data_IF_996723237228
#
_entry.id   IF_996723237228
#
_cell.length_a   1.000
_cell.length_b   1.000
_cell.length_c   1.000
_cell.angle_alpha   90.00
_cell.angle_beta   90.00
_cell.angle_gamma   90.00
#
_symmetry.space_group_name_H-M   'P 1'
#
loop_
_entity.id
_entity.type
_entity.pdbx_description
1 polymer ?
#
# COMPACT_ATOMS: atom_id res chain seq x y z
N UNK A 1 6.46 -19.95 -14.26
CA UNK A 1 7.36 -19.21 -13.70
C UNK A 1 8.16 -20.13 -12.62
N UNK A 2 9.42 -20.91 -13.26
CA UNK A 2 9.84 -22.00 -12.01
C UNK A 2 10.78 -20.58 -11.05
N UNK A 3 10.52 -20.33 -9.33
CA UNK A 3 11.03 -20.31 -8.55
C UNK A 3 12.92 -20.03 -8.59
N UNK A 4 13.43 -19.58 -8.22
CA UNK A 4 14.63 -20.57 -7.49
C UNK A 4 14.52 -21.19 -6.19
N UNK A 5 15.33 -22.29 -6.34
CA UNK A 5 14.99 -23.43 -4.83
C UNK A 5 15.34 -22.50 -3.82
N UNK A 6 15.75 -21.54 -3.48
CA UNK A 6 16.14 -19.89 -2.73
C UNK A 6 14.78 -19.32 -2.28
N UNK A 7 14.16 -18.79 -3.39
CA UNK A 7 13.20 -18.37 -3.00
C UNK A 7 12.24 -19.06 -2.50
N UNK A 8 11.67 -20.25 -3.40
CA UNK A 8 10.99 -21.48 -2.53
C UNK A 8 11.10 -21.46 -1.24
N UNK A 9 12.13 -21.41 -0.86
CA UNK A 9 12.56 -21.65 0.59
C UNK A 9 12.63 -20.72 1.65
N UNK A 10 12.52 -19.41 1.04
CA UNK A 10 12.01 -18.17 1.78
C UNK A 10 11.03 -17.90 2.20
N UNK A 11 10.19 -18.04 0.54
CA UNK A 11 8.80 -18.12 0.99
C UNK A 11 7.58 -19.08 1.86
N UNK A 12 8.05 -20.26 2.00
CA UNK A 12 7.94 -21.15 2.64
C UNK A 12 8.19 -20.72 4.22
N UNK A 13 9.02 -20.16 4.09
CA UNK A 13 9.10 -19.60 6.09
C UNK A 13 8.19 -18.52 6.49
N UNK A 14 8.54 -17.54 5.24
CA UNK A 14 7.76 -16.34 5.75
C UNK A 14 6.39 -17.38 5.45
N UNK A 15 5.47 -17.89 5.09
CA UNK A 15 4.17 -18.76 5.06
C UNK A 15 4.41 -19.40 6.63
N UNK A 16 5.13 -19.98 7.02
CA UNK A 16 5.25 -20.37 8.25
C UNK A 16 4.97 -19.72 9.05
N UNK A 17 6.05 -18.42 9.28
CA UNK A 17 5.50 -17.54 10.32
C UNK A 17 4.26 -16.73 9.96
N UNK A 18 3.76 -16.42 9.06
CA UNK A 18 2.57 -15.66 8.65
C UNK A 18 0.84 -16.53 9.32
N UNK A 19 1.42 -18.02 9.32
CA UNK A 19 -0.04 -18.89 9.88
C UNK A 19 0.38 -18.89 11.12
N UNK A 20 1.53 -18.89 12.03
CA UNK A 20 1.80 -19.74 13.15
C UNK A 20 1.76 -18.14 14.50
N UNK A 21 2.48 -17.35 13.74
CA UNK A 21 2.90 -15.91 14.07
C UNK A 21 1.93 -15.04 13.74
N UNK A 22 1.44 -14.60 12.92
CA UNK A 22 0.93 -13.16 12.68
C UNK A 22 -0.83 -13.41 12.93
N UNK A 23 -1.36 -14.63 12.12
CA UNK A 23 -2.73 -14.72 12.21
C UNK A 23 -3.17 -14.93 13.26
N UNK A 24 -2.56 -15.86 13.90
CA UNK A 24 -2.69 -15.92 15.76
C UNK A 24 -2.88 -14.64 16.72
N UNK A 25 -2.76 -13.30 15.73
CA UNK A 25 -2.59 -11.92 16.29
C UNK A 25 -4.21 -10.96 15.80
N UNK A 26 -4.67 -11.83 14.88
CA UNK A 26 -6.00 -10.95 14.30
C UNK A 26 -7.25 -10.93 15.00
N UNK A 27 -7.65 -11.77 16.48
CA UNK A 27 -8.76 -11.45 17.07
C UNK A 27 -8.31 -10.18 18.19
N UNK A 28 -7.44 -10.19 18.54
CA UNK A 28 -6.70 -8.57 19.25
C UNK A 28 -6.33 -7.73 18.03
N UNK A 29 -6.14 -7.58 16.81
CA UNK A 29 -5.63 -6.87 15.94
C UNK A 29 -7.18 -5.90 15.53
N UNK A 30 -8.38 -6.98 15.22
CA UNK A 30 -10.16 -6.56 15.10
C UNK A 30 -10.27 -5.96 15.97
N UNK A 31 -10.27 -5.97 17.64
CA UNK A 31 -10.80 -6.25 18.81
C UNK A 31 -10.49 -4.84 19.52
N UNK A 32 -9.10 -4.46 19.07
CA UNK A 32 -8.19 -3.73 20.00
C UNK A 32 -7.35 -2.41 19.36
N UNK A 33 -7.11 -1.12 20.09
CA UNK A 33 -6.70 0.05 19.26
C UNK A 33 -5.38 -0.20 18.75
N UNK A 34 -4.93 -0.25 17.45
CA UNK A 34 -3.71 -0.88 17.03
C UNK A 34 -2.24 -0.51 17.66
N UNK A 35 -2.62 1.05 18.32
CA UNK A 35 -1.44 1.27 19.65
C UNK A 35 -1.58 0.33 20.58
N UNK A 36 -2.26 -0.38 21.53
CA UNK A 36 -1.94 -1.48 21.99
C UNK A 36 -1.64 -2.72 21.97
N UNK A 37 -1.58 -3.04 20.54
CA UNK A 37 -1.05 -3.76 19.89
C UNK A 37 1.16 -3.82 19.99
N UNK A 38 0.96 -2.54 20.05
CA UNK A 38 2.31 -2.21 19.49
C UNK A 38 3.77 -2.86 20.08
N UNK A 39 3.35 -3.39 21.74
CA UNK A 39 4.46 -4.03 22.20
C UNK A 39 4.63 -5.23 21.48
N UNK A 40 3.44 -6.07 21.43
CA UNK A 40 3.60 -7.41 21.13
C UNK A 40 4.15 -7.56 19.18
N UNK A 41 3.76 -6.47 18.27
CA UNK A 41 4.35 -6.44 17.09
C UNK A 41 5.77 -5.74 17.16
N UNK A 42 6.12 -5.47 18.00
CA UNK A 42 7.53 -4.92 18.00
C UNK A 42 8.40 -6.36 18.48
N UNK A 43 8.28 -6.78 18.94
CA UNK A 43 8.81 -8.34 19.58
C UNK A 43 8.38 -9.39 18.42
N UNK A 44 7.52 -9.10 17.40
CA UNK A 44 7.44 -9.92 16.29
C UNK A 44 8.11 -9.52 15.20
N UNK A 45 8.25 -8.11 15.13
CA UNK A 45 9.32 -7.47 14.21
C UNK A 45 10.32 -7.95 14.48
N UNK A 46 11.29 -7.98 15.56
CA UNK A 46 12.52 -8.16 15.87
C UNK A 46 12.70 -9.86 15.99
N UNK A 47 11.57 -10.67 15.75
CA UNK A 47 11.74 -11.93 15.35
C UNK A 47 11.79 -12.44 13.94
N UNK A 48 11.10 -11.61 12.82
CA UNK A 48 11.53 -11.14 11.70
C UNK A 48 12.62 -10.91 11.40
N UNK A 49 13.14 -9.85 12.18
CA UNK A 49 14.77 -9.66 12.11
C UNK A 49 15.65 -11.01 12.45
N UNK A 50 15.07 -11.85 13.45
CA UNK A 50 16.18 -12.85 14.24
C UNK A 50 16.22 -14.55 12.73
N UNK A 51 14.98 -14.19 12.04
CA UNK A 51 15.08 -15.62 11.01
C UNK A 51 15.61 -14.73 9.70
N UNK A 52 15.94 -13.69 9.58
CA UNK A 52 16.92 -13.10 8.53
C UNK A 52 15.53 -12.79 7.42
N UNK A 53 14.34 -12.38 7.82
CA UNK A 53 13.57 -12.33 6.82
C UNK A 53 12.52 -10.96 6.31
N UNK A 54 13.86 -9.77 7.07
CA UNK A 54 13.75 -8.38 7.22
C UNK A 54 13.42 -7.45 6.14
N UNK A 55 12.60 -6.48 6.02
CA UNK A 55 12.74 -5.88 4.71
C UNK A 55 12.78 -6.37 3.23
N UNK A 56 12.16 -7.06 2.65
CA UNK A 56 12.75 -7.85 1.62
C UNK A 56 12.83 -7.12 0.69
N UNK A 57 12.36 -6.09 0.59
CA UNK A 57 12.74 -5.28 -1.03
C UNK A 57 13.84 -4.21 -0.56
N UNK A 58 14.25 -4.12 0.46
CA UNK A 58 14.93 -2.94 0.92
C UNK A 58 16.55 -4.04 0.51
N UNK A 59 17.75 -3.44 -0.02
CA UNK A 59 19.11 -4.04 -0.35
C UNK A 59 19.69 -4.41 0.51
N UNK A 60 20.70 -5.18 0.60
CA UNK A 60 21.07 -6.15 1.47
C UNK A 60 22.12 -5.43 2.39
N UNK A 61 22.94 -3.99 1.59
CA UNK A 61 23.58 -2.87 2.24
C UNK A 61 22.92 -2.18 3.16
N UNK A 62 21.58 -2.25 3.01
CA UNK A 62 20.73 -1.12 4.07
C UNK A 62 19.81 -2.57 5.13
N UNK A 63 20.31 -3.80 5.35
CA UNK A 63 19.73 -4.56 6.40
C UNK A 63 18.58 -5.22 5.56
N UNK A 64 18.23 -5.20 4.44
CA UNK A 64 16.98 -5.81 3.85
C UNK A 64 17.39 -7.08 2.98
N UNK A 65 16.39 -7.61 2.66
CA UNK A 65 17.05 -9.20 1.66
C UNK A 65 17.60 -8.91 0.30
N UNK A 66 16.65 -7.75 -0.50
CA UNK A 66 17.68 -6.90 -1.84
C UNK A 66 16.82 -8.24 -2.83
N UNK A 67 15.79 -8.48 -2.25
CA UNK A 67 14.66 -9.30 -3.86
C UNK A 67 14.17 -8.59 -5.19
N UNK A 68 14.31 -8.83 -6.06
CA UNK A 68 14.07 -8.91 -7.34
C UNK A 68 12.34 -8.55 -7.05
N UNK A 69 11.97 -7.59 -8.34
CA UNK A 69 10.61 -7.13 -8.03
C UNK A 69 9.51 -8.26 -7.91
N UNK A 70 10.00 -9.25 -8.87
CA UNK A 70 9.33 -10.76 -9.17
C UNK A 70 9.31 -11.55 -7.98
N UNK A 71 10.21 -11.87 -7.16
CA UNK A 71 10.54 -12.39 -6.11
C UNK A 71 9.96 -11.89 -4.89
N UNK A 72 10.14 -10.44 -5.01
CA UNK A 72 8.92 -9.61 -3.71
C UNK A 72 7.53 -9.37 -3.91
N UNK A 73 7.06 -9.70 -5.05
CA UNK A 73 5.73 -9.61 -5.53
C UNK A 73 5.18 -10.75 -5.07
N UNK A 74 6.46 -12.04 -5.12
CA UNK A 74 5.55 -13.34 -4.66
C UNK A 74 5.45 -13.53 -3.20
N UNK A 75 6.88 -12.85 -2.55
CA UNK A 75 6.59 -12.48 -1.00
C UNK A 75 5.21 -11.67 -0.28
N UNK A 76 4.74 -10.55 -1.16
CA UNK A 76 3.95 -9.73 -0.87
C UNK A 76 2.33 -10.90 -1.48
N UNK A 77 2.74 -11.53 -2.40
CA UNK A 77 1.37 -12.53 -1.77
C UNK A 77 1.03 -12.87 -0.55
N UNK A 78 2.15 -13.93 -0.08
CA UNK A 78 2.08 -14.78 1.63
C UNK A 78 1.72 -13.35 2.42
N UNK A 79 2.59 -12.00 2.23
CA UNK A 79 1.93 -11.26 3.30
C UNK A 79 0.90 -10.74 3.66
N UNK A 80 0.37 -10.90 2.16
CA UNK A 80 -1.04 -10.31 2.23
C UNK A 80 -2.20 -10.97 2.64
N UNK A 81 -1.58 -12.48 3.34
CA UNK A 81 -2.85 -13.67 3.87
C UNK A 81 -3.01 -12.91 5.19
N UNK A 82 -2.78 -11.76 5.60
CA UNK A 82 -3.19 -11.56 7.21
C UNK A 82 -3.03 -9.37 6.86
N UNK A 83 -3.79 -9.08 7.94
CA UNK A 83 -3.97 -7.68 7.92
C UNK A 83 -2.04 -6.61 8.43
N UNK A 84 -1.64 -7.79 9.00
CA UNK A 84 -0.15 -7.18 9.65
C UNK A 84 0.86 -7.91 9.21
N UNK A 85 0.90 -8.86 7.97
CA UNK A 85 2.28 -9.05 7.33
C UNK A 85 3.11 -8.25 6.82
N UNK A 86 2.61 -7.27 6.08
CA UNK A 86 3.79 -6.33 5.64
C UNK A 86 3.96 -5.15 6.25
N UNK A 87 3.14 -4.82 7.68
CA UNK A 87 3.91 -4.37 9.06
C UNK A 87 4.90 -4.81 9.53
N UNK A 88 4.82 -6.31 10.21
CA UNK A 88 5.87 -6.98 10.41
C UNK A 88 6.84 -7.26 9.81
N UNK A 89 7.07 -6.86 8.34
CA UNK A 89 8.16 -7.31 7.51
C UNK A 89 8.68 -6.20 7.11
N UNK A 90 8.06 -4.64 7.62
CA UNK A 90 8.63 -3.50 7.06
C UNK A 90 8.68 -3.16 5.69
N UNK A 91 7.52 -3.75 5.29
CA UNK A 91 7.12 -3.38 3.45
C UNK A 91 5.96 -2.50 3.56
N UNK A 92 5.30 -2.12 4.45
CA UNK A 92 4.04 -1.31 4.62
C UNK A 92 3.80 -0.33 3.60
N UNK A 93 2.91 0.19 3.45
CA UNK A 93 2.70 1.64 2.24
C UNK A 93 2.34 2.14 4.34
N UNK A 94 2.62 3.42 4.27
CA UNK A 94 3.44 4.58 3.54
C UNK A 94 4.99 4.41 3.37
N UNK A 95 5.47 3.49 4.39
CA UNK A 95 6.46 3.66 4.85
C UNK A 95 7.62 3.03 3.54
N UNK A 96 7.24 1.99 2.84
CA UNK A 96 7.69 1.26 1.85
C UNK A 96 8.22 2.03 0.37
N UNK A 97 6.94 2.70 0.34
CA UNK A 97 7.03 3.96 -0.94
C UNK A 97 7.74 5.14 -0.77
N UNK A 98 8.05 5.31 0.93
CA UNK A 98 9.02 6.49 0.98
C UNK A 98 10.51 6.00 1.44
N UNK A 99 10.66 4.38 1.79
CA UNK A 99 12.23 4.12 1.43
C UNK A 99 12.35 4.15 0.27
N UNK A 100 11.64 3.87 -0.26
CA UNK A 100 12.12 3.82 -2.07
C UNK A 100 12.23 5.14 -2.44
N UNK A 101 11.69 5.95 -2.36
CA UNK A 101 12.06 7.69 -3.05
C UNK A 101 13.72 8.71 -2.21
N UNK A 102 13.52 8.12 -0.64
CA UNK A 102 14.57 7.90 -0.23
C UNK A 102 15.68 7.95 -0.64
N UNK A 103 15.62 6.31 -0.61
CA UNK A 103 16.82 5.40 -1.52
C UNK A 103 17.59 6.41 -2.45
N UNK A 104 16.53 6.64 -3.27
CA UNK A 104 17.04 7.40 -4.69
C UNK A 104 17.39 8.93 -4.84
N UNK A 105 16.47 9.81 -3.51
CA UNK A 105 16.69 10.95 -3.99
C UNK A 105 17.55 12.15 -2.84
N UNK A 106 17.43 11.12 -1.96
CA UNK A 106 17.87 11.79 -0.70
C UNK A 106 19.01 11.86 -0.53
N UNK A 107 19.73 13.15 -0.01
CA UNK A 107 21.22 13.44 0.04
C UNK A 107 21.86 12.80 1.22
N UNK A 108 23.11 12.18 1.28
CA UNK A 108 23.93 11.61 2.51
C UNK A 108 23.07 11.82 3.82
N UNK A 109 23.21 13.01 4.19
CA UNK A 109 22.26 13.52 5.52
C UNK A 109 20.95 13.13 5.92
N UNK A 110 20.22 13.07 4.94
CA UNK A 110 19.07 12.82 4.86
C UNK A 110 18.54 11.32 4.95
N UNK A 111 19.49 10.84 4.53
CA UNK A 111 19.43 9.31 3.89
C UNK A 111 19.85 8.48 5.80
N UNK A 112 21.14 9.33 5.92
CA UNK A 112 21.48 9.16 8.02
C UNK A 112 20.01 9.18 8.78
N UNK A 113 19.55 10.57 8.60
CA UNK A 113 18.25 10.89 9.53
C UNK A 113 17.31 10.13 9.54
N UNK A 114 16.50 10.03 7.91
CA UNK A 114 14.99 9.09 7.81
C UNK A 114 15.39 7.64 7.38
N UNK A 115 15.90 7.54 5.99
CA UNK A 115 16.05 6.36 5.55
C UNK A 115 16.75 4.63 6.40
N UNK A 116 17.81 5.63 6.84
CA UNK A 116 18.26 4.35 7.44
C UNK A 116 17.49 4.05 8.73
N UNK A 117 16.97 4.88 9.97
CA UNK A 117 15.92 4.83 10.27
C UNK A 117 14.94 4.09 10.03
N UNK A 118 13.97 4.37 9.21
CA UNK A 118 13.16 3.95 8.59
C UNK A 118 13.22 2.30 8.13
N UNK A 119 14.46 2.28 7.51
CA UNK A 119 14.79 0.77 6.75
C UNK A 119 15.18 -0.24 7.90
N UNK A 120 15.67 0.25 9.39
CA UNK A 120 15.76 -0.88 9.97
C UNK A 120 14.51 -0.56 11.34
N UNK A 121 13.26 0.03 10.73
CA UNK A 121 12.15 -0.18 11.67
C UNK A 121 12.01 0.26 13.02
N UNK A 122 12.92 1.56 13.08
CA UNK A 122 13.22 2.34 14.62
C UNK A 122 12.23 3.99 14.52
N UNK A 123 11.87 3.80 13.05
CA UNK A 123 11.09 5.06 13.09
C UNK A 123 10.03 4.19 12.06
N UNK A 124 9.19 5.45 12.12
CA UNK A 124 8.00 5.20 11.06
C UNK A 124 7.42 6.50 10.03
N UNK A 125 7.11 6.17 8.92
CA UNK A 125 6.64 7.73 8.27
C UNK A 125 5.56 7.87 7.84
N UNK A 126 4.65 9.21 7.31
CA UNK A 126 4.14 9.41 6.39
C UNK A 126 3.95 10.15 5.33
N UNK A 127 2.82 9.78 4.14
CA UNK A 127 3.08 10.29 2.87
C UNK A 127 1.54 11.62 2.64
N UNK A 128 2.48 12.85 2.67
CA UNK A 128 0.66 13.90 2.94
C UNK A 128 1.24 14.79 1.64
N UNK A 129 -0.11 13.87 0.96
CA UNK A 129 -0.33 14.34 -0.44
C UNK A 129 -1.69 15.20 -1.01
N UNK A 130 -2.60 14.36 -0.54
CA UNK A 130 -4.41 14.64 -0.98
C UNK A 130 -4.97 15.46 -0.34
N UNK A 131 -5.44 16.67 -0.71
CA UNK A 131 -5.88 17.48 -0.13
C UNK A 131 -7.44 17.11 -0.44
N UNK A 132 -8.37 17.93 0.94
CA UNK A 132 -10.15 17.52 1.00
C UNK A 132 -10.36 19.05 -0.25
N UNK A 133 -10.01 19.63 -0.40
CA UNK A 133 -10.44 20.89 -1.46
C UNK A 133 -10.24 20.44 -2.84
N UNK A 134 -9.45 20.03 -3.40
CA UNK A 134 -8.98 18.98 -4.18
C UNK A 134 -9.03 17.74 -5.00
N UNK A 135 -9.54 16.78 -6.20
CA UNK A 135 -9.80 15.74 -6.56
C UNK A 135 -8.26 15.28 -6.31
N UNK A 136 -7.95 14.11 -5.58
CA UNK A 136 -7.06 13.35 -5.49
C UNK A 136 -6.14 12.43 -7.04
N UNK A 137 -7.40 12.42 -7.92
CA UNK A 137 -6.87 12.01 -8.74
C UNK A 137 -6.37 13.06 -9.95
N UNK A 138 -6.22 14.31 -9.67
CA UNK A 138 -5.27 15.35 -10.35
C UNK A 138 -4.51 15.76 -9.78
N UNK A 139 -2.81 14.98 -9.40
CA UNK A 139 -2.04 15.53 -8.38
C UNK A 139 -1.49 16.47 -8.51
N UNK A 140 -1.27 17.72 -9.62
CA UNK A 140 -0.75 18.44 -10.07
C UNK A 140 -1.71 19.62 -9.87
N UNK A 141 -3.38 19.83 -9.29
CA UNK A 141 -3.46 20.87 -8.59
C UNK A 141 -3.85 20.32 -7.34
N UNK A 142 -2.93 20.98 -6.27
CA UNK A 142 -2.84 21.48 -4.92
C UNK A 142 -2.50 22.98 -4.46
N UNK A 143 -3.10 23.09 -3.15
CA UNK A 143 -3.17 24.07 -2.82
C UNK A 143 -2.24 25.10 -1.38
N UNK A 144 -1.52 23.76 -0.93
CA UNK A 144 -0.68 23.85 -0.02
C UNK A 144 0.51 24.06 -0.58
N UNK A 145 1.29 25.17 -0.08
CA UNK A 145 2.14 26.05 -0.52
C UNK A 145 4.09 25.60 0.88
N UNK A 146 4.79 26.07 -0.33
CA UNK A 146 5.78 25.81 0.73
C UNK A 146 6.99 26.95 0.13
N UNK A 147 6.68 28.24 0.87
CA UNK A 147 7.62 29.57 0.45
C UNK A 147 9.03 29.66 1.18
N UNK A 148 9.85 29.83 0.46
CA UNK A 148 11.13 30.38 0.68
C UNK A 148 11.37 31.49 1.74
N UNK A 149 12.01 31.45 3.17
CA UNK A 149 11.76 32.43 3.90
C UNK A 149 13.22 32.13 4.43
N UNK A 150 13.92 32.84 4.06
CA UNK A 150 15.67 33.30 5.57
C UNK A 150 16.04 31.51 5.53
N UNK A 151 16.23 31.07 4.55
CA UNK A 151 16.96 29.92 4.83
C UNK A 151 15.91 28.64 4.73
N UNK A 152 15.07 29.00 4.93
CA UNK A 152 14.05 28.07 5.49
C UNK A 152 12.91 27.59 4.35
N UNK A 153 11.93 26.55 4.19
CA UNK A 153 10.11 26.24 3.51
C UNK A 153 9.33 26.69 4.91
N UNK A 154 8.36 27.69 4.57
CA UNK A 154 7.47 27.86 5.55
C UNK A 154 6.28 27.13 4.64
N UNK A 155 5.80 26.48 5.55
CA UNK A 155 4.27 25.70 4.88
C UNK A 155 3.42 25.70 5.54
N UNK A 156 2.36 26.18 4.34
CA UNK A 156 1.05 26.27 4.50
C UNK A 156 0.07 25.17 3.83
N UNK A 157 -1.57 24.96 4.47
CA UNK A 157 -1.80 23.73 3.75
C UNK A 157 -2.98 22.88 4.44
N UNK A 158 -3.72 22.26 3.67
CA UNK A 158 -4.52 21.27 4.28
C UNK A 158 -4.51 19.78 3.73
N UNK A 159 -3.82 18.70 4.12
CA UNK A 159 -4.16 17.60 3.73
C UNK A 159 -4.92 16.78 4.81
N UNK A 160 -5.19 15.52 3.64
CA UNK A 160 -6.10 14.63 4.54
C UNK A 160 -5.52 13.20 4.03
N UNK A 161 -6.25 12.15 4.39
CA UNK A 161 -5.69 10.76 4.02
C UNK A 161 -3.97 10.52 4.28
N UNK A 162 -3.51 11.42 5.12
CA UNK A 162 -1.88 11.35 5.43
C UNK A 162 -2.15 10.04 6.91
N UNK A 163 -1.85 8.67 6.14
CA UNK A 163 -1.70 7.47 6.33
C UNK A 163 -0.57 7.40 7.41
N UNK A 164 -0.81 7.10 8.91
CA UNK A 164 -0.34 6.56 9.64
C UNK A 164 0.69 7.61 10.02
N UNK A 165 -0.08 8.97 10.09
CA UNK A 165 1.03 9.99 10.75
C UNK A 165 0.39 10.41 12.16
N UNK A 166 -0.15 9.58 12.35
CA UNK A 166 -0.19 9.40 14.29
C UNK A 166 0.72 8.67 14.48
N UNK A 167 1.49 7.44 13.87
CA UNK A 167 2.55 6.74 14.86
C UNK A 167 3.86 6.90 14.14
N UNK A 168 3.93 8.21 13.23
CA UNK A 168 5.24 8.73 12.09
C UNK A 168 5.73 9.40 12.89
N UNK A 169 7.11 9.45 12.97
CA UNK A 169 8.35 10.31 13.00
C UNK A 169 8.65 11.83 11.96
N UNK A 170 8.27 11.29 11.00
CA UNK A 170 8.35 12.27 9.92
C UNK A 170 7.59 12.17 9.05
N UNK A 171 6.99 12.95 7.80
CA UNK A 171 6.13 13.35 6.85
C UNK A 171 7.07 13.61 5.68
N UNK A 172 6.60 13.11 4.58
CA UNK A 172 7.16 13.88 3.47
C UNK A 172 5.63 14.18 2.77
N UNK A 173 6.15 15.32 2.50
CA UNK A 173 4.87 16.69 2.44
C UNK A 173 4.67 17.42 1.14
N UNK A 174 3.69 16.87 -0.25
CA UNK A 174 3.68 17.21 -1.43
C UNK A 174 3.45 19.18 -1.38
N UNK A 175 3.68 19.88 -2.06
CA UNK A 175 3.89 21.42 -1.56
C UNK A 175 4.08 22.26 -3.04
N UNK A 176 3.19 22.88 -3.39
CA UNK A 176 3.73 24.15 -4.37
C UNK A 176 4.94 25.07 -3.88
N UNK A 177 5.89 25.04 -4.59
CA UNK A 177 7.05 25.78 -4.53
C UNK A 177 7.47 26.25 -5.74
N UNK A 178 6.78 26.37 -6.65
CA UNK A 178 6.53 27.18 -8.05
C UNK A 178 5.44 27.57 -8.17
N UNK A 179 4.51 28.17 -8.31
CA UNK A 179 3.08 28.11 -8.83
C UNK A 179 3.31 29.03 -10.46
N UNK A 180 4.33 29.72 -10.85
CA UNK A 180 4.85 30.11 -11.59
C UNK A 180 5.25 29.20 -12.82
N UNK A 181 5.86 27.78 -12.71
CA UNK A 181 6.22 27.02 -13.75
C UNK A 181 5.74 26.82 -14.55
N UNK A 182 6.09 27.11 -15.61
CA UNK A 182 5.44 26.89 -17.07
C UNK A 182 4.67 25.31 -17.09
N UNK A 183 4.91 24.48 -16.68
CA UNK A 183 4.70 23.33 -16.56
C UNK A 183 3.65 22.55 -15.27
N UNK A 184 2.75 22.21 -15.26
CA UNK A 184 2.18 22.36 -13.83
C UNK A 184 2.35 20.64 -12.85
N UNK A 185 3.06 20.11 -13.93
CA UNK A 185 4.03 18.67 -12.96
C UNK A 185 5.05 19.74 -13.00
N UNK A 186 5.51 20.22 -12.90
CA UNK A 186 7.21 21.40 -12.42
C UNK A 186 6.47 22.16 -11.20
N UNK A 187 5.31 22.56 -11.20
CA UNK A 187 5.21 23.54 -9.55
C UNK A 187 5.46 22.50 -8.02
N UNK A 188 5.38 21.61 -8.10
CA UNK A 188 5.26 21.07 -6.92
C UNK A 188 6.93 20.16 -6.42
N UNK A 189 6.76 20.37 -5.36
CA UNK A 189 8.00 19.44 -4.54
C UNK A 189 7.83 19.04 -3.37
N UNK A 190 8.70 17.47 -3.15
CA UNK A 190 8.45 17.02 -1.80
C UNK A 190 9.83 17.56 -0.93
N UNK A 191 9.22 17.95 0.45
CA UNK A 191 9.39 18.07 1.49
C UNK A 191 9.61 17.41 2.50
N UNK A 192 10.62 16.94 3.39
CA UNK A 192 10.51 16.46 4.48
C UNK A 192 10.51 17.02 5.96
N UNK A 193 9.39 16.82 6.31
CA UNK A 193 8.99 17.13 7.78
C UNK A 193 8.86 16.49 8.90
N UNK A 194 10.00 16.88 9.80
CA UNK A 194 9.81 16.02 11.46
C UNK A 194 8.28 16.51 12.24
N UNK A 195 7.80 15.16 12.66
CA UNK A 195 6.59 15.34 13.28
C UNK A 195 6.35 16.12 13.92
N UNK A 196 7.67 16.03 14.64
CA UNK A 196 7.45 17.46 16.13
C UNK A 196 7.64 19.22 15.46
N UNK A 197 7.53 19.40 14.33
CA UNK A 197 7.74 20.63 13.58
C UNK A 197 6.47 21.89 14.10
N UNK A 198 6.91 22.70 14.47
CA UNK A 198 5.66 23.77 15.40
C UNK A 198 4.81 23.78 13.73
N UNK A 199 3.57 24.23 13.61
CA UNK A 199 2.96 24.33 12.86
C UNK A 199 2.04 22.69 12.28
N UNK A 200 2.44 21.37 12.47
CA UNK A 200 2.26 20.20 11.89
C UNK A 200 1.01 19.83 12.61
N UNK A 201 0.24 19.68 12.30
CA UNK A 201 -1.26 19.69 13.48
C UNK A 201 -1.86 18.83 12.85
N UNK A 202 -2.18 17.34 13.54
CA UNK A 202 -3.20 16.31 13.31
C UNK A 202 -4.16 17.22 13.71
N UNK A 203 -5.58 16.94 12.50
CA UNK A 203 -6.94 17.66 12.84
C UNK A 203 -7.59 16.68 13.81
N UNK A 204 -7.50 15.27 13.39
CA UNK A 204 -8.35 14.48 13.29
C UNK A 204 -7.99 12.59 12.52
N UNK A 205 -8.03 11.62 13.35
CA UNK A 205 -8.08 10.21 12.46
C UNK A 205 -9.62 10.80 11.53
N UNK A 206 -9.36 10.23 10.18
CA UNK A 206 -10.60 10.42 8.99
C UNK A 206 -11.56 9.24 9.66
N UNK A 207 -12.19 8.83 9.85
CA UNK A 207 -13.27 7.78 10.04
C UNK A 207 -14.05 7.19 8.31
N UNK A 208 -12.80 6.13 8.02
CA UNK A 208 -12.88 5.13 6.70
C UNK A 208 -14.26 4.18 7.24
N UNK A 209 -15.64 4.15 6.67
CA UNK A 209 -16.05 3.19 6.76
C UNK A 209 -16.73 2.93 8.08
N UNK A 210 -16.80 3.94 9.37
CA UNK A 210 -17.06 3.64 10.42
C UNK A 210 -16.04 3.30 11.29
N UNK A 211 -14.54 3.71 10.91
CA UNK A 211 -13.51 2.99 11.79
C UNK A 211 -12.44 4.07 11.33
N UNK A 212 -11.87 4.91 12.51
CA UNK A 212 -11.39 6.20 12.34
C UNK A 212 -9.76 5.49 12.51
N UNK A 213 -9.46 4.24 13.08
CA UNK A 213 -8.04 3.72 13.84
C UNK A 213 -7.05 4.33 14.33
N UNK A 214 -6.35 3.76 14.81
CA UNK A 214 -4.92 4.39 15.66
C UNK A 214 -3.80 4.33 14.90
N UNK A 215 -2.47 4.85 15.05
CA UNK A 215 -1.51 4.88 14.96
C UNK A 215 -1.15 4.28 13.44
N UNK A 216 -0.61 3.46 13.20
CA UNK A 216 -0.34 2.94 11.69
C UNK A 216 -1.80 2.63 10.86
N UNK A 217 -2.75 2.05 11.88
CA UNK A 217 -4.23 1.57 11.26
C UNK A 217 -4.94 2.91 11.59
N UNK A 218 -4.14 4.56 11.24
CA UNK A 218 -4.93 5.30 11.06
C UNK A 218 -4.66 6.25 9.91
N UNK A 219 -5.60 6.99 9.47
CA UNK A 219 -5.75 8.10 7.99
C UNK A 219 -6.18 9.43 8.71
N UNK A 220 -5.04 10.36 8.91
CA UNK A 220 -4.94 11.97 9.47
C UNK A 220 -5.46 12.67 8.37
N UNK A 221 -6.21 13.94 8.79
CA UNK A 221 -6.67 15.11 8.50
C UNK A 221 -5.49 16.03 8.99
N UNK A 222 -4.74 16.50 8.50
CA UNK A 222 -3.48 17.15 8.54
C UNK A 222 -3.48 18.83 8.00
N UNK A 223 -3.61 19.84 9.14
CA UNK A 223 -2.92 21.30 8.91
C UNK A 223 -1.23 21.97 8.91
N UNK A 224 -1.09 21.96 8.39
CA UNK A 224 0.38 22.64 8.53
C UNK A 224 -0.22 24.47 8.20
N UNK A 225 0.44 24.76 9.40
CA UNK A 225 0.38 26.65 10.11
C UNK A 225 1.39 27.03 9.64
N UNK A 226 2.13 28.02 8.74
CA UNK A 226 3.00 28.68 9.21
C UNK A 226 4.64 27.36 9.71
N UNK A 227 4.42 26.11 8.85
CA UNK A 227 5.11 24.93 9.35
C UNK A 227 6.41 25.42 8.45
N UNK A 228 7.70 25.12 9.76
CA UNK A 228 8.51 25.97 9.51
C UNK A 228 10.12 24.71 9.20
N UNK A 229 10.44 24.51 8.33
CA UNK A 229 11.91 23.56 8.16
C UNK A 229 12.92 23.88 7.04
N UNK A 230 14.02 23.15 7.70
CA UNK A 230 15.15 24.03 6.62
C UNK A 230 15.10 23.38 5.00
N UNK A 231 15.75 24.77 4.37
CA UNK A 231 15.31 23.72 3.27
C UNK A 231 16.67 23.15 2.43
N UNK A 232 17.47 22.72 3.29
CA UNK A 232 17.68 20.97 3.08
C UNK A 232 17.14 19.75 2.83
N UNK A 233 15.60 19.89 3.58
CA UNK A 233 14.57 18.84 3.54
C UNK A 233 14.00 18.73 2.05
N UNK A 234 14.09 19.91 1.57
CA UNK A 234 14.05 19.47 0.21
C UNK A 234 14.10 17.63 -0.40
N UNK A 235 13.37 16.84 -0.63
CA UNK A 235 13.76 15.75 -1.25
C UNK A 235 14.28 16.09 -2.74
N UNK A 236 15.33 15.83 -3.55
CA UNK A 236 15.20 15.58 -4.67
C UNK A 236 15.88 17.20 -4.64
N UNK A 237 15.19 17.63 -6.07
CA UNK A 237 15.19 18.60 -6.47
C UNK A 237 13.60 19.19 -6.75
N UNK A 238 13.74 20.91 -6.71
CA UNK A 238 12.49 21.73 -6.45
C UNK A 238 12.10 21.70 -8.01
N UNK A 239 10.89 20.90 -7.98
CA UNK A 239 9.97 21.22 -8.69
C UNK A 239 9.80 19.55 -9.41
N UNK A 240 10.67 19.13 -8.76
CA UNK A 240 10.33 17.44 -9.15
C UNK A 240 9.49 16.55 -8.06
N UNK A 241 8.89 17.23 -7.45
CA UNK A 241 7.71 16.09 -6.27
C UNK A 241 7.31 15.49 -7.52
N UNK A 242 6.05 16.09 -8.47
CA UNK A 242 5.57 14.88 -9.33
C UNK A 242 6.00 13.93 -10.03
N UNK A 243 7.28 13.81 -10.47
CA UNK A 243 8.01 12.84 -11.12
C UNK A 243 8.48 11.92 -10.11
N UNK A 244 8.59 12.49 -8.49
CA UNK A 244 9.51 11.08 -7.10
C UNK A 244 7.81 10.61 -6.78
N UNK A 245 6.70 11.63 -7.04
CA UNK A 245 5.38 10.32 -6.85
C UNK A 245 5.45 9.62 -7.81
N UNK A 246 5.17 10.02 -8.78
CA UNK A 246 5.28 8.79 -10.00
C UNK A 246 6.23 7.67 -10.04
N UNK A 247 7.59 8.22 -9.59
CA UNK A 247 8.44 6.41 -9.13
C UNK A 247 8.30 6.38 -8.02
N UNK A 248 7.79 6.74 -6.74
CA UNK A 248 6.97 5.82 -5.33
C UNK A 248 5.28 4.88 -6.12
N UNK A 249 4.63 5.07 -6.65
CA UNK A 249 3.89 4.88 -7.37
C UNK A 249 3.64 3.62 -8.36
N UNK A 250 5.14 3.42 -8.90
CA UNK A 250 4.84 2.34 -10.29
C UNK A 250 5.56 1.27 -9.58
N UNK A 251 6.13 0.79 -8.62
CA UNK A 251 6.72 -0.75 -8.26
C UNK A 251 5.36 -1.11 -7.05
N UNK A 252 5.05 0.24 -6.25
CA UNK A 252 4.12 -0.17 -5.47
C UNK A 252 2.83 -0.63 -5.59
N UNK A 253 2.20 -0.34 -7.12
CA UNK A 253 1.38 -0.92 -7.71
C UNK A 253 1.63 -2.98 -8.08
N UNK A 254 2.18 -3.18 -8.02
CA UNK A 254 2.58 -4.67 -8.12
C UNK A 254 2.92 -5.06 -6.43
N UNK A 255 2.97 -4.44 -5.75
CA UNK A 255 3.04 -4.70 -3.98
C UNK A 255 1.64 -5.14 -4.00
N UNK A 256 1.03 -3.89 -3.84
CA UNK A 256 -0.63 -3.80 -3.69
C UNK A 256 -1.34 -4.74 -4.49
N UNK A 257 -1.03 -5.30 -5.69
CA UNK A 257 -1.47 -5.81 -6.53
C UNK A 257 -1.02 -7.47 -5.93
N UNK A 258 -0.33 -7.66 -5.75
CA UNK A 258 0.21 -9.27 -4.50
C UNK A 258 -0.62 -9.70 -3.79
N UNK A 259 -0.19 -8.15 -2.70
CA UNK A 259 -1.06 -8.53 -1.45
C UNK A 259 -2.72 -8.43 -1.85
N UNK A 260 -3.82 -7.97 -2.66
CA UNK A 260 -4.76 -8.15 -3.17
C UNK A 260 -4.77 -9.73 -2.90
N UNK A 261 -4.14 -10.81 -4.00
CA UNK A 261 -4.03 -11.74 -4.41
C UNK A 261 -4.17 -12.82 -3.29
N UNK A 262 -2.97 -11.93 -2.51
CA UNK A 262 -2.30 -13.23 -0.88
C UNK A 262 -4.25 -12.94 -0.11
N UNK A 263 -4.79 -11.60 0.01
CA UNK A 263 -6.27 -11.76 0.68
C UNK A 263 -6.82 -12.59 -0.31
N UNK A 264 -7.30 -12.43 -1.74
CA UNK A 264 -8.02 -13.39 -2.28
C UNK A 264 -7.93 -14.78 -1.92
N UNK A 265 -6.21 -15.28 -1.59
CA UNK A 265 -6.12 -16.72 -1.28
C UNK A 265 -6.63 -17.57 -0.13
N UNK A 266 -6.30 -16.16 0.86
CA UNK A 266 -7.21 -16.73 1.97
C UNK A 266 -8.52 -16.99 1.89
N UNK A 267 -8.86 -15.62 1.38
CA UNK A 267 -10.17 -15.38 1.61
C UNK A 267 -11.13 -16.70 0.90
N UNK A 268 -10.29 -17.05 0.11
CA UNK A 268 -11.32 -18.41 -0.47
C UNK A 268 -10.68 -19.49 0.41
N UNK A 269 -9.69 -19.94 1.17
CA UNK A 269 -9.32 -21.10 1.96
C UNK A 269 -10.55 -21.03 3.37
N UNK A 270 -10.72 -19.77 3.79
CA UNK A 270 -11.53 -19.79 4.75
C UNK A 270 -13.06 -20.20 3.97
N UNK A 271 -13.04 -19.80 2.98
CA UNK A 271 -14.78 -19.77 2.42
C UNK A 271 -14.64 -21.50 2.09
N UNK A 272 -13.74 -22.60 1.28
CA UNK A 272 -13.41 -23.62 1.58
C UNK A 272 -13.80 -24.39 2.56
N UNK A 273 -13.40 -23.67 3.33
CA UNK A 273 -13.29 -24.36 4.90
C UNK A 273 -14.69 -24.44 5.57
N UNK A 274 -14.63 -23.50 5.85
CA UNK A 274 -16.56 -23.15 6.15
C UNK A 274 -17.74 -24.07 5.48
N UNK A 275 -17.37 -24.11 3.66
CA UNK A 275 -18.31 -24.56 3.51
C UNK A 275 -18.49 -26.60 3.20
N UNK A 276 -16.65 -26.38 3.93
CA UNK A 276 -16.34 -28.27 3.88
C UNK A 276 -17.12 -28.54 5.31
N UNK A 277 -17.61 -27.60 6.63
CA UNK A 277 -17.28 -28.01 7.70
C UNK A 277 -19.17 -27.51 8.41
N UNK A 278 -19.72 -26.59 7.59
CA UNK A 278 -20.72 -26.37 7.83
C UNK A 278 -22.47 -26.82 7.55
N UNK A 279 -22.96 -27.64 8.78
CA UNK A 279 -24.13 -28.16 7.94
C UNK A 279 -25.26 -27.01 7.96
N UNK A 280 -26.19 -27.65 6.93
CA UNK A 280 -27.62 -26.99 6.29
C UNK A 280 -28.76 -27.70 7.01
N UNK A 281 -28.01 -29.35 7.09
CA UNK A 281 -28.72 -30.02 7.86
C UNK A 281 -28.36 -30.91 8.15
N UNK A 282 -29.02 -31.91 9.03
CA UNK A 282 -27.95 -32.80 9.66
C UNK A 282 -27.74 -33.84 8.50
N UNK A 283 -26.11 -33.95 8.77
CA UNK A 283 -25.03 -34.59 7.58
C UNK A 283 -25.06 -34.12 5.81
N UNK A 284 -25.60 -32.89 5.89
CA UNK A 284 -25.42 -31.96 4.84
C UNK A 284 -24.42 -30.95 4.69
N UNK A 285 -23.56 -30.68 4.35
CA UNK A 285 -22.18 -30.20 4.40
C UNK A 285 -22.93 -28.19 3.04
N UNK A 286 -22.88 -27.13 3.63
CA UNK A 286 -22.63 -25.84 2.67
C UNK A 286 -22.07 -26.33 1.28
N UNK A 287 -21.24 -26.75 1.58
CA UNK A 287 -20.19 -27.06 -0.07
C UNK A 287 -21.03 -27.72 -0.92
N UNK A 288 -22.23 -28.93 -0.61
CA UNK A 288 -22.64 -29.56 -1.80
C UNK A 288 -23.55 -28.90 -2.45
N UNK A 289 -23.84 -27.39 -2.05
CA UNK A 289 -24.46 -26.48 -3.03
C UNK A 289 -24.14 -26.45 -4.01
N UNK A 290 -24.74 -26.42 -5.48
CA UNK A 290 -24.29 -25.94 -6.42
C UNK A 290 -23.64 -24.57 -6.63
N UNK A 291 -24.40 -23.72 -6.32
CA UNK A 291 -23.86 -22.51 -6.04
C UNK A 291 -22.59 -22.02 -5.24
N UNK A 292 -22.36 -22.67 -4.26
CA UNK A 292 -21.07 -22.57 -3.61
C UNK A 292 -20.27 -23.26 -4.38
N UNK A 293 -20.06 -24.38 -5.29
CA UNK A 293 -19.11 -24.79 -5.76
C UNK A 293 -19.08 -23.98 -6.96
N UNK A 294 -19.80 -23.09 -7.30
CA UNK A 294 -19.64 -22.22 -8.70
C UNK A 294 -18.62 -20.89 -8.21
N UNK A 295 -18.77 -20.63 -7.30
CA UNK A 295 -18.22 -19.36 -6.11
C UNK A 295 -16.50 -19.71 -6.02
N UNK A 296 -16.82 -21.18 -5.44
CA UNK A 296 -15.31 -21.12 -5.21
C UNK A 296 -14.96 -21.79 -6.26
N UNK A 297 -14.85 -22.14 -7.51
CA UNK A 297 -14.36 -22.62 -8.73
C UNK A 297 -14.27 -21.10 -9.55
N UNK A 298 -14.50 -20.23 -9.41
CA UNK A 298 -15.06 -18.49 -10.30
C UNK A 298 -13.79 -17.75 -9.39
N UNK A 299 -14.22 -18.16 -8.38
CA UNK A 299 -12.97 -17.50 -7.33
C UNK A 299 -11.41 -17.78 -7.64
N UNK A 300 -11.32 -18.66 -7.67
CA UNK A 300 -10.06 -20.27 -8.16
C UNK A 300 -9.68 -19.16 -9.67
N UNK A 301 -10.37 -19.54 -10.70
CA UNK A 301 -9.89 -18.80 -11.56
C UNK A 301 -9.57 -17.74 -11.86
N UNK A 302 -10.11 -16.54 -11.13
CA UNK A 302 -10.12 -15.10 -11.09
C UNK A 302 -8.92 -14.75 -10.49
N UNK A 303 -8.18 -15.60 -9.16
CA UNK A 303 -7.13 -15.43 -8.27
C UNK A 303 -6.47 -15.93 -9.40
N UNK A 304 -6.29 -17.16 -10.09
CA UNK A 304 -5.28 -17.32 -10.93
C UNK A 304 -4.70 -16.84 -11.62
N UNK A 305 -6.19 -16.08 -12.68
CA UNK A 305 -5.63 -15.01 -13.72
C UNK A 305 -5.19 -13.85 -13.09
N UNK A 306 -5.46 -13.15 -11.91
CA UNK A 306 -4.99 -12.07 -11.67
C UNK A 306 -3.53 -12.12 -11.37
N UNK A 307 -3.24 -13.19 -10.46
CA UNK A 307 -1.74 -13.39 -10.03
C UNK A 307 -0.96 -13.40 -11.11
N UNK A 308 -0.95 -14.45 -12.09
CA UNK A 308 -0.24 -14.45 -13.89
C UNK A 308 0.14 -12.82 -14.25
N UNK A 309 -1.38 -12.64 -14.30
CA UNK A 309 -0.81 -10.87 -15.17
C UNK A 309 -0.63 -9.70 -14.02
N UNK A 310 -0.21 -9.99 -13.08
CA UNK A 310 0.55 -9.25 -12.09
C UNK A 310 2.45 -9.88 -12.27
N UNK A 311 2.24 -10.99 -12.36
CA UNK A 311 4.06 -11.55 -12.87
C UNK A 311 4.40 -11.03 -13.66
N UNK A 312 3.23 -11.22 -15.06
CA UNK A 312 3.62 -10.95 -16.19
C UNK A 312 4.81 -9.39 -16.18
N UNK A 313 3.52 -8.32 -15.53
CA UNK A 313 3.99 -7.01 -15.39
C UNK A 313 5.39 -6.74 -14.68
N UNK A 314 5.20 -7.55 -13.72
CA UNK A 314 6.53 -7.57 -13.10
C UNK A 314 7.52 -7.78 -13.66
N UNK A 315 7.37 -9.25 -14.42
CA UNK A 315 8.50 -9.13 -15.35
C UNK A 315 9.10 -8.66 -16.72
N UNK A 316 7.76 -7.71 -17.39
CA UNK A 316 7.83 -6.05 -18.27
C UNK A 316 8.84 -5.35 -17.61
N UNK A 317 8.32 -4.69 -16.03
CA UNK A 317 9.15 -3.90 -15.48
C UNK A 317 10.74 -4.16 -14.77
N UNK A 318 11.16 -5.55 -14.94
CA UNK A 318 12.17 -5.66 -14.48
C UNK A 318 12.91 -5.66 -15.98
N UNK A 319 12.48 -6.34 -17.10
CA UNK A 319 13.36 -6.23 -18.15
C UNK A 319 12.90 -4.34 -19.39
N UNK A 320 12.22 -3.94 -19.10
CA UNK A 320 11.97 -2.91 -20.14
C UNK A 320 11.79 -1.44 -19.06
N UNK A 321 12.10 -1.26 -17.86
CA UNK A 321 11.59 -0.59 -16.87
C UNK A 321 9.66 -0.58 -16.59
N UNK A 322 9.55 1.04 -15.37
CA UNK A 322 8.27 0.80 -15.03
C UNK A 322 7.13 1.73 -16.66
N UNK A 323 8.41 2.64 -16.88
CA UNK A 323 7.74 3.72 -17.83
C UNK A 323 7.17 3.05 -19.24
N UNK A 324 7.79 1.75 -19.63
CA UNK A 324 7.61 0.78 -20.92
C UNK A 324 6.21 0.08 -20.52
N UNK A 325 6.30 -0.24 -19.14
CA UNK A 325 5.22 -1.03 -18.59
C UNK A 325 4.09 -0.37 -18.00
N UNK A 326 3.50 1.41 -18.22
CA UNK A 326 3.00 1.83 -17.40
C UNK A 326 0.94 1.70 -17.92
N UNK A 327 0.67 1.37 -19.45
CA UNK A 327 -0.15 0.45 -19.53
C UNK A 327 -0.70 -0.87 -18.80
N UNK A 328 0.26 -1.55 -18.40
CA UNK A 328 -0.09 -3.21 -18.19
C UNK A 328 -0.28 -2.89 -16.57
N UNK A 329 0.40 -1.90 -15.78
CA UNK A 329 0.83 -1.75 -14.23
C UNK A 329 -0.60 -0.77 -14.33
N UNK A 330 -1.06 -0.19 -15.12
CA UNK A 330 -2.92 0.36 -14.86
C UNK A 330 -3.56 -0.62 -14.94
N UNK A 331 -3.81 -1.48 -15.83
CA UNK A 331 -4.77 -2.31 -16.32
C UNK A 331 -4.69 -3.41 -14.89
N UNK A 332 -3.79 -4.24 -14.32
CA UNK A 332 -3.47 -5.01 -13.44
C UNK A 332 -4.41 -3.97 -12.18
N UNK A 333 -3.98 -2.67 -11.90
CA UNK A 333 -4.55 -2.16 -10.79
C UNK A 333 -6.09 -1.80 -10.91
N UNK A 334 -6.86 -1.75 -11.59
CA UNK A 334 -8.11 -1.70 -11.53
C UNK A 334 -8.88 -3.36 -11.44
N UNK A 335 -7.60 -4.46 -12.50
CA UNK A 335 -8.45 -5.64 -12.76
C UNK A 335 -8.18 -6.41 -11.22
N UNK A 336 -7.25 -6.66 -11.05
CA UNK A 336 -6.47 -7.17 -9.39
C UNK A 336 -7.98 -6.21 -8.05
N UNK A 337 -7.98 -5.00 -8.06
CA UNK A 337 -8.70 -4.47 -7.13
C UNK A 337 -10.61 -5.16 -7.28
N UNK A 338 -10.64 -5.49 -8.79
CA UNK A 338 -12.14 -6.05 -8.95
C UNK A 338 -12.59 -7.50 -8.50
N UNK A 339 -11.35 -8.17 -8.74
CA UNK A 339 -11.05 -9.60 -8.47
C UNK A 339 -11.33 -9.58 -7.26
N UNK A 340 -10.72 -9.17 -6.51
CA UNK A 340 -10.87 -9.29 -4.59
C UNK A 340 -11.71 -9.22 -3.97
N UNK A 341 -12.50 -7.27 -4.62
CA UNK A 341 -13.64 -7.36 -4.18
C UNK A 341 -15.28 -8.52 -4.35
N UNK A 342 -14.48 -8.95 -5.62
CA UNK A 342 -15.87 -10.08 -5.77
C UNK A 342 -15.28 -11.28 -4.80
N UNK A 343 -14.37 -12.12 -4.90
CA UNK A 343 -13.54 -13.06 -3.91
C UNK A 343 -14.17 -12.94 -2.41
N UNK A 344 -13.99 -11.58 -2.06
CA UNK A 344 -14.64 -11.12 -0.54
C UNK A 344 -16.05 -11.04 -0.54
N UNK A 345 -16.69 -10.07 -1.51
CA UNK A 345 -17.71 -10.40 -1.31
C UNK A 345 -18.82 -11.72 -1.12
N UNK A 346 -18.16 -12.86 -1.82
CA UNK A 346 -18.45 -14.33 -2.07
C UNK A 346 -18.33 -15.21 -0.99
N UNK A 347 -16.60 -14.84 -0.08
CA UNK A 347 -16.27 -15.21 1.04
C UNK A 347 -17.32 -14.90 2.13
N UNK A 348 -17.57 -13.45 2.41
CA UNK A 348 -18.41 -12.89 2.94
C UNK A 348 -19.92 -13.57 3.20
N UNK A 349 -20.35 -14.21 2.01
CA UNK A 349 -22.01 -14.66 1.62
C UNK A 349 -21.87 -16.11 2.10
N UNK A 350 -20.79 -16.62 2.26
CA UNK A 350 -20.78 -18.46 2.32
C UNK A 350 -20.47 -18.18 3.60
N UNK A 351 -20.41 -17.06 4.50
CA UNK A 351 -20.09 -17.34 6.04
C UNK A 351 -21.34 -16.96 6.23
N UNK A 352 -22.40 -16.23 5.70
CA UNK A 352 -23.27 -15.82 6.13
C UNK A 352 -22.70 -14.62 7.34
N UNK A 353 -23.83 -14.59 8.04
CA UNK A 353 -23.80 -13.39 9.65
C UNK A 353 -22.23 -13.53 10.37
N UNK A 354 -22.00 -14.45 10.27
CA UNK A 354 -20.17 -15.02 10.60
C UNK A 354 -19.30 -13.79 9.79
N UNK A 355 -19.70 -14.19 8.38
CA UNK A 355 -18.49 -13.09 7.61
C UNK A 355 -18.90 -11.38 7.92
N UNK A 356 -20.01 -11.30 8.92
CA UNK A 356 -20.01 -9.40 9.05
C UNK A 356 -19.50 -9.35 10.24
N UNK A 357 -19.24 -10.45 10.97
CA UNK A 357 -18.33 -9.56 11.93
C UNK A 357 -17.01 -9.52 12.50
N UNK A 358 -16.77 -9.25 13.99
CA UNK A 358 -15.16 -9.42 13.69
C UNK A 358 -14.21 -10.28 14.01
N UNK A 359 -15.39 -11.55 14.05
CA UNK A 359 -14.87 -12.93 14.61
C UNK A 359 -14.38 -13.46 13.38
N UNK A 360 -13.62 -12.50 12.19
CA UNK A 360 -12.98 -12.90 10.73
C UNK A 360 -12.64 -11.55 10.45
N UNK A 361 -11.38 -11.99 9.87
CA UNK A 361 -11.26 -10.91 9.29
C UNK A 361 -11.54 -10.35 7.95
N UNK A 362 -12.64 -11.13 7.52
CA UNK A 362 -13.38 -10.72 5.71
C UNK A 362 -14.20 -9.63 5.99
N UNK A 363 -14.98 -9.24 7.15
CA UNK A 363 -15.40 -7.85 7.35
C UNK A 363 -14.34 -6.56 7.24
N UNK A 364 -13.72 -6.92 8.32
CA UNK A 364 -12.34 -6.21 8.47
C UNK A 364 -11.98 -5.74 6.94
N UNK A 365 -11.40 -6.47 5.76
CA UNK A 365 -10.67 -6.37 4.82
C UNK A 365 -11.71 -5.77 3.41
N UNK A 366 -13.02 -6.44 3.54
CA UNK A 366 -14.30 -5.86 2.94
C UNK A 366 -14.15 -4.19 3.08
N UNK A 367 -14.20 -4.33 4.19
CA UNK A 367 -14.49 -2.02 4.57
C UNK A 367 -13.10 -2.16 3.90
N UNK A 368 -11.82 -2.54 4.71
CA UNK A 368 -10.58 -1.16 4.40
C UNK A 368 -10.33 -1.55 2.85
N UNK A 369 -10.43 -2.86 2.21
CA UNK A 369 -9.75 -2.72 0.79
C UNK A 369 -10.92 -2.38 0.00
N UNK A 370 -12.16 -1.75 0.40
CA UNK A 370 -12.68 -1.33 -0.58
C UNK A 370 -12.06 0.07 -1.47
N UNK A 371 -11.36 1.15 -0.47
CA UNK A 371 -10.19 1.72 -0.60
C UNK A 371 -9.52 1.38 -1.88
N UNK A 372 -8.97 0.10 -2.33
CA UNK A 372 -8.69 -0.52 -3.64
C UNK A 372 -8.78 0.24 -4.50
N UNK A 373 -10.08 0.46 -4.84
CA UNK A 373 -10.32 0.91 -6.29
C UNK A 373 -10.24 2.56 -6.25
N UNK A 374 -10.00 3.16 -5.30
CA UNK A 374 -9.56 4.86 -5.25
C UNK A 374 -8.40 5.30 -4.93
N UNK A 375 -7.41 4.83 -4.12
CA UNK A 375 -6.05 5.02 -4.05
C UNK A 375 -5.07 4.85 -5.17
N UNK A 376 -4.09 5.52 -4.99
CA UNK A 376 -3.09 5.34 -6.34
C UNK A 376 -3.37 5.19 -7.24
N UNK A 377 -4.74 6.40 -7.43
CA UNK A 377 -5.53 6.34 -9.37
C UNK A 377 -6.74 5.41 -8.94
N UNK A 378 -7.67 6.22 -9.16
CA UNK A 378 -9.03 5.94 -9.46
C UNK A 378 -9.49 4.57 -10.25
N UNK A 379 -9.63 3.76 -10.46
CA UNK A 379 -10.27 2.61 -11.50
C UNK A 379 -10.32 3.23 -12.60
N UNK A 380 -11.39 4.36 -13.09
CA UNK A 380 -11.28 5.38 -13.89
C UNK A 380 -10.24 5.82 -14.44
N UNK A 381 -9.61 6.32 -13.94
CA UNK A 381 -8.03 7.05 -14.16
C UNK A 381 -7.10 5.56 -15.37
N UNK A 382 -7.16 4.98 -14.24
CA UNK A 382 -6.46 4.05 -15.07
C UNK A 382 -6.64 3.07 -16.27
N UNK A 383 -8.37 3.13 -16.05
CA UNK A 383 -9.02 2.41 -17.31
C UNK A 383 -9.19 3.52 -18.73
N UNK A 384 -9.10 4.67 -18.23
CA UNK A 384 -8.79 5.96 -18.83
C UNK A 384 -7.04 5.41 -19.96
N UNK A 385 -6.42 5.17 -18.77
CA UNK A 385 -4.69 5.30 -19.36
C UNK A 385 -4.39 4.00 -20.88
N UNK A 386 -5.62 2.59 -20.20
CA UNK A 386 -5.03 1.61 -20.67
C UNK A 386 -5.91 1.98 -22.43
N UNK A 387 -7.27 2.87 -22.14
CA UNK A 387 -7.94 3.12 -23.30
C UNK A 387 -7.49 3.76 -24.00
N UNK A 388 -6.83 4.82 -23.60
CA UNK A 388 -6.28 5.91 -24.85
C UNK A 388 -5.59 5.64 -25.26
N UNK A 389 -4.37 4.01 -24.79
CA UNK A 389 -2.88 3.17 -25.45
C UNK A 389 -3.79 2.91 -26.43
N UNK A 390 -4.53 2.23 -26.45
CA UNK A 390 -5.02 1.03 -27.44
C UNK A 390 -5.98 2.17 -28.24
N UNK A 391 -6.68 3.38 -28.20
CA UNK A 391 -7.40 3.63 -29.17
C UNK A 391 -6.42 4.77 -30.13
N UNK A 392 -5.44 5.26 -29.30
CA UNK A 392 -4.32 5.92 -29.97
C UNK A 392 -3.40 4.97 -31.15
N UNK A 393 -3.54 3.81 -31.14
CA UNK A 393 -2.96 2.63 -31.79
C UNK A 393 -3.91 2.28 -33.42
N UNK A 394 -4.87 3.26 -33.14
CA UNK A 394 -6.35 3.66 -34.34
C UNK A 394 -6.46 4.48 -34.79
N UNK A 395 -5.49 5.59 -34.48
CA UNK A 395 -5.62 7.01 -35.27
C UNK A 395 -6.53 7.52 -34.38
N UNK A 396 -6.78 7.23 -33.47
CA UNK A 396 -8.27 8.38 -32.23
C UNK A 396 -7.35 9.35 -31.36
N UNK A 397 -7.21 10.27 -31.65
CA UNK A 397 -7.14 11.80 -30.78
C UNK A 397 -7.60 11.87 -29.67
N UNK A 398 -7.48 10.72 -28.30
CA UNK A 398 -8.53 11.08 -27.42
C UNK A 398 -8.24 12.37 -26.47
N UNK A 399 -7.34 12.80 -26.76
CA UNK A 399 -6.98 14.61 -25.94
C UNK A 399 -6.39 13.93 -24.83
N UNK A 400 -5.70 15.11 -23.68
CA UNK A 400 -4.97 14.81 -22.67
C UNK A 400 -6.06 14.54 -21.53
#
# INVERSE_FOLDING_TARGET
MKLSAETDLLISKIRDFIRDEAIALEPDFLNRPFRELLPTLVEKRERVKELGLWAPQIPREYGGLGLGLIDFARVSEELGRTPLGHYLFNCQAPDAGNMEVLMVHATPDQKERYFLPLARGEVRSCFSMTEPEHPGSNPTWMSTTAVREDGDYVINGHKWFTSSAEGSSFAIVMAVTDPQAASPYKRCSQIIVPRDTPGFNIVRNVSVMGEAGSDYASHAEVRYENCRVPQRNLLGKQGDGFLIAQERLGPGRIQHCMRWVGICERSLEMMCEYAAHREISPGVALGSRQTIQAWIAESRAEISAARLLVLHVAERIEAEGASAAREDISLIKFFVAGVMQRVLDRAIQVHGALGLTDDTVLAYWYRHERAARIYDGPDEVHKSVVARGILRKYGVDVGI
#
